data_IF_553331776649
#
_entry.id   IF_553331776649
#
_cell.length_a   1.000
_cell.length_b   1.000
_cell.length_c   1.000
_cell.angle_alpha   90.00
_cell.angle_beta   90.00
_cell.angle_gamma   90.00
#
_symmetry.space_group_name_H-M   'P 1'
#
loop_
_entity.id
_entity.type
_entity.pdbx_description
1 polymer ?
#
# COMPACT_ATOMS: atom_id res chain seq x y z
N UNK A 1 -97.97 74.20 -9.51
CA UNK A 1 -96.32 74.35 -9.61
C UNK A 1 -95.57 72.93 -9.11
N UNK A 2 -96.25 72.29 -8.27
CA UNK A 2 -96.14 71.21 -7.68
C UNK A 2 -96.10 69.73 -8.20
N UNK A 3 -96.72 69.51 -9.19
CA UNK A 3 -96.45 68.24 -9.90
C UNK A 3 -95.30 68.05 -10.58
N UNK A 4 -94.41 68.86 -10.91
CA UNK A 4 -93.03 68.70 -11.91
C UNK A 4 -91.88 67.90 -10.78
N UNK A 5 -91.46 68.50 -9.36
CA UNK A 5 -90.72 67.98 -9.00
C UNK A 5 -91.30 66.35 -8.26
N UNK A 6 -91.85 65.59 -8.12
CA UNK A 6 -92.21 64.60 -7.89
C UNK A 6 -91.58 63.47 -9.11
N UNK A 7 -92.18 63.80 -10.32
CA UNK A 7 -91.66 63.00 -11.63
C UNK A 7 -89.96 63.09 -11.77
N UNK A 8 -89.44 64.15 -11.10
CA UNK A 8 -87.98 64.08 -11.20
C UNK A 8 -87.18 63.52 -10.09
N UNK A 9 -88.09 62.66 -9.14
CA UNK A 9 -87.56 61.95 -7.79
C UNK A 9 -87.71 61.07 -8.20
N UNK A 10 -88.98 60.20 -8.23
CA UNK A 10 -89.00 58.71 -9.21
C UNK A 10 -88.16 58.47 -10.14
N UNK A 11 -87.59 59.28 -11.27
CA UNK A 11 -87.07 58.50 -12.23
C UNK A 11 -85.37 58.77 -11.98
N UNK A 12 -84.87 59.29 -10.33
CA UNK A 12 -83.37 59.15 -10.05
C UNK A 12 -83.52 57.68 -9.21
N UNK A 13 -84.32 57.78 -8.32
CA UNK A 13 -84.83 56.62 -7.94
C UNK A 13 -84.45 55.30 -8.48
N UNK A 14 -85.12 55.18 -9.46
CA UNK A 14 -85.27 54.18 -10.74
C UNK A 14 -84.22 53.81 -11.23
N UNK A 15 -83.40 54.73 -11.22
CA UNK A 15 -81.76 55.08 -12.25
C UNK A 15 -80.92 54.34 -11.01
N UNK A 16 -81.06 54.46 -9.73
CA UNK A 16 -80.08 54.41 -8.39
C UNK A 16 -80.66 52.31 -8.57
N UNK A 17 -81.77 52.12 -8.21
CA UNK A 17 -81.94 50.43 -7.87
C UNK A 17 -81.72 50.07 -9.37
N UNK A 18 -81.55 50.33 -10.11
CA UNK A 18 -81.16 49.85 -11.47
C UNK A 18 -79.33 49.79 -11.58
N UNK A 19 -78.71 50.68 -10.88
CA UNK A 19 -77.46 50.52 -10.56
C UNK A 19 -76.76 49.67 -9.39
N UNK A 20 -77.68 49.67 -8.46
CA UNK A 20 -77.47 48.50 -7.30
C UNK A 20 -77.70 47.10 -7.69
N UNK A 21 -78.97 47.16 -8.62
CA UNK A 21 -78.46 44.92 -8.93
C UNK A 21 -77.94 45.01 -9.95
N UNK A 22 -77.16 45.68 -10.95
CA UNK A 22 -75.74 45.24 -11.61
C UNK A 22 -74.46 45.39 -10.76
N UNK A 23 -74.49 45.64 -9.47
CA UNK A 23 -73.34 45.40 -8.83
C UNK A 23 -73.27 44.17 -7.92
N UNK A 24 -74.39 43.37 -8.10
CA UNK A 24 -73.90 42.01 -7.19
C UNK A 24 -74.27 40.70 -7.86
N UNK A 25 -73.95 41.02 -9.90
CA UNK A 25 -74.22 39.97 -10.51
C UNK A 25 -72.70 39.78 -11.04
N UNK A 26 -71.30 39.26 -10.48
CA UNK A 26 -70.67 39.15 -10.58
C UNK A 26 -69.91 37.81 -9.99
N UNK A 27 -70.59 36.67 -10.91
CA UNK A 27 -70.63 35.52 -11.30
C UNK A 27 -68.87 35.21 -11.16
N UNK A 28 -68.62 34.57 -10.23
CA UNK A 28 -66.89 33.95 -10.66
C UNK A 28 -66.82 33.64 -11.91
N UNK A 29 -65.94 34.23 -12.87
CA UNK A 29 -65.76 33.22 -14.53
C UNK A 29 -65.90 32.16 -14.63
N UNK A 30 -66.36 31.13 -14.73
CA UNK A 30 -66.61 29.53 -15.04
C UNK A 30 -65.22 29.14 -15.34
N UNK A 31 -64.10 29.73 -15.80
CA UNK A 31 -63.50 29.79 -16.65
C UNK A 31 -61.78 29.72 -15.19
N UNK A 32 -62.12 29.96 -14.05
CA UNK A 32 -61.33 29.25 -12.79
C UNK A 32 -61.49 28.16 -12.45
N UNK A 33 -62.92 27.68 -12.65
CA UNK A 33 -63.14 26.33 -12.23
C UNK A 33 -62.56 25.04 -13.27
N UNK A 34 -62.75 25.69 -14.82
CA UNK A 34 -62.04 24.70 -16.04
C UNK A 34 -60.77 24.68 -15.76
N UNK A 35 -59.99 25.81 -15.11
CA UNK A 35 -58.23 25.85 -15.14
C UNK A 35 -57.95 25.01 -14.37
N UNK A 36 -58.91 25.00 -12.92
CA UNK A 36 -58.12 24.27 -11.75
C UNK A 36 -58.50 22.34 -11.75
N UNK A 37 -59.85 22.31 -12.56
CA UNK A 37 -60.33 20.70 -12.91
C UNK A 37 -59.06 19.99 -14.38
N UNK A 38 -58.53 21.41 -15.26
CA UNK A 38 -57.32 20.95 -15.92
C UNK A 38 -55.97 20.66 -15.36
N UNK A 39 -55.54 21.55 -14.63
CA UNK A 39 -54.19 21.55 -13.55
C UNK A 39 -54.86 19.88 -12.68
N UNK A 40 -55.90 19.87 -11.90
CA UNK A 40 -55.85 18.71 -11.21
C UNK A 40 -55.99 17.25 -12.41
N UNK A 41 -56.75 17.97 -13.28
CA UNK A 41 -56.25 16.45 -14.43
C UNK A 41 -55.14 15.72 -14.44
N UNK A 42 -54.41 17.28 -15.33
CA UNK A 42 -52.92 17.26 -15.78
C UNK A 42 -51.94 16.20 -14.24
N UNK A 43 -51.77 16.67 -12.67
CA UNK A 43 -51.22 16.70 -12.18
C UNK A 43 -52.19 14.49 -11.51
N UNK A 44 -52.97 14.58 -11.65
CA UNK A 44 -53.80 12.95 -11.56
C UNK A 44 -53.29 11.95 -12.63
N UNK A 45 -53.01 12.68 -13.90
CA UNK A 45 -52.16 11.90 -15.37
C UNK A 45 -50.61 11.35 -14.81
N UNK A 46 -50.16 12.65 -14.64
CA UNK A 46 -48.73 12.88 -13.99
C UNK A 46 -48.33 11.62 -13.23
N UNK A 47 -49.42 11.39 -11.73
CA UNK A 47 -49.21 10.75 -11.01
C UNK A 47 -49.36 9.31 -11.47
N UNK A 48 -50.20 9.15 -12.29
CA UNK A 48 -50.22 7.91 -12.90
C UNK A 48 -49.77 7.45 -13.74
N UNK A 49 -48.79 7.83 -14.65
CA UNK A 49 -48.20 7.52 -15.04
C UNK A 49 -46.33 7.24 -14.51
N UNK A 50 -46.09 8.22 -13.65
CA UNK A 50 -44.96 7.94 -12.81
C UNK A 50 -45.13 6.59 -11.83
N UNK A 51 -46.70 6.32 -11.61
CA UNK A 51 -46.89 5.03 -10.74
C UNK A 51 -46.39 3.85 -11.47
N UNK A 52 -46.94 3.83 -12.74
CA UNK A 52 -47.46 2.92 -13.50
C UNK A 52 -45.59 2.56 -13.86
N UNK A 53 -45.08 4.40 -14.63
CA UNK A 53 -43.60 3.61 -14.64
C UNK A 53 -42.68 2.72 -13.73
N UNK A 54 -42.75 3.35 -12.23
CA UNK A 54 -42.70 2.99 -11.09
C UNK A 54 -42.60 0.90 -11.12
N UNK A 55 -43.92 0.80 -11.62
CA UNK A 55 -44.29 -0.58 -11.22
C UNK A 55 -44.04 -1.47 -12.37
N UNK A 56 -44.00 -0.72 -13.56
CA UNK A 56 -43.09 -1.43 -14.67
C UNK A 56 -41.50 -1.53 -14.30
N UNK A 57 -40.79 -1.02 -13.76
CA UNK A 57 -39.44 -0.50 -13.78
C UNK A 57 -39.41 -1.76 -12.14
N UNK A 58 -39.92 -2.12 -11.10
CA UNK A 58 -40.02 -3.11 -10.66
C UNK A 58 -40.57 -4.34 -10.98
N UNK A 59 -41.14 -4.72 -12.20
CA UNK A 59 -41.60 -5.76 -12.91
C UNK A 59 -40.01 -5.84 -13.97
N UNK A 60 -39.21 -4.69 -14.54
CA UNK A 60 -38.25 -5.53 -15.38
C UNK A 60 -37.18 -5.52 -14.55
N UNK A 61 -36.99 -4.92 -13.71
CA UNK A 61 -35.89 -4.90 -12.41
C UNK A 61 -35.18 -6.57 -12.01
N UNK A 62 -35.96 -7.13 -11.35
CA UNK A 62 -35.24 -8.21 -11.25
C UNK A 62 -35.14 -9.44 -12.58
N UNK A 63 -35.95 -8.61 -13.90
CA UNK A 63 -35.10 -9.89 -15.04
C UNK A 63 -34.12 -9.53 -16.01
N UNK A 64 -34.11 -8.54 -15.66
CA UNK A 64 -32.96 -7.62 -15.75
C UNK A 64 -31.57 -8.24 -15.49
N UNK A 65 -31.72 -8.37 -14.28
CA UNK A 65 -30.58 -8.29 -13.08
C UNK A 65 -30.85 -9.90 -13.14
N UNK A 66 -31.71 -10.58 -13.54
CA UNK A 66 -31.30 -11.92 -13.40
C UNK A 66 -30.71 -12.45 -15.03
N UNK A 67 -30.86 -11.83 -15.96
CA UNK A 67 -30.58 -11.74 -17.36
C UNK A 67 -29.16 -11.59 -17.18
N UNK A 68 -28.88 -10.13 -16.87
CA UNK A 68 -27.24 -10.18 -16.48
C UNK A 68 -26.42 -10.59 -15.51
N UNK A 69 -26.79 -11.38 -14.55
CA UNK A 69 -26.01 -12.37 -13.63
C UNK A 69 -26.06 -13.28 -14.34
N UNK A 70 -27.10 -13.96 -15.04
CA UNK A 70 -26.83 -15.29 -16.00
C UNK A 70 -25.99 -15.36 -17.40
N UNK A 71 -25.88 -13.61 -17.46
CA UNK A 71 -24.93 -13.23 -18.92
C UNK A 71 -23.37 -13.54 -18.00
N UNK A 72 -23.50 -12.99 -16.95
CA UNK A 72 -22.16 -12.93 -16.54
C UNK A 72 -22.05 -13.90 -16.06
N UNK A 73 -22.44 -15.06 -15.62
CA UNK A 73 -21.88 -16.76 -15.49
C UNK A 73 -21.70 -17.07 -16.94
N UNK A 74 -22.34 -16.79 -18.13
CA UNK A 74 -22.29 -17.18 -19.01
C UNK A 74 -21.09 -16.77 -19.62
N UNK A 75 -20.79 -15.90 -19.35
CA UNK A 75 -19.43 -15.20 -19.97
C UNK A 75 -18.20 -15.72 -18.92
N UNK A 76 -18.49 -15.95 -17.96
CA UNK A 76 -17.25 -16.28 -16.88
C UNK A 76 -17.19 -17.82 -17.09
N UNK A 77 -18.11 -19.07 -17.23
CA UNK A 77 -18.02 -20.42 -18.05
C UNK A 77 -17.48 -20.08 -19.06
N UNK A 78 -18.08 -19.69 -20.32
CA UNK A 78 -17.28 -19.22 -21.61
C UNK A 78 -15.77 -18.92 -21.58
N UNK A 79 -15.50 -18.13 -20.65
CA UNK A 79 -14.31 -17.82 -21.04
C UNK A 79 -12.95 -18.87 -20.21
N UNK A 80 -13.90 -19.85 -19.24
CA UNK A 80 -12.72 -20.60 -19.14
C UNK A 80 -12.76 -21.67 -19.96
N UNK A 81 -13.99 -22.04 -20.20
CA UNK A 81 -13.99 -23.16 -21.92
C UNK A 81 -12.98 -22.47 -22.76
N UNK A 82 -12.62 -21.42 -22.96
CA UNK A 82 -11.96 -20.99 -24.06
C UNK A 82 -10.21 -20.38 -23.95
N UNK A 83 -10.31 -20.80 -22.01
CA UNK A 83 -8.74 -20.74 -22.20
C UNK A 83 -8.23 -21.93 -22.60
N UNK A 84 -7.56 -22.02 -23.95
CA UNK A 84 -6.55 -22.94 -24.00
C UNK A 84 -5.89 -23.69 -23.31
N UNK A 85 -6.25 -24.85 -23.06
CA UNK A 85 -5.65 -26.28 -22.44
C UNK A 85 -4.02 -25.28 -21.96
N UNK A 86 -3.95 -24.91 -20.99
CA UNK A 86 -3.01 -24.47 -20.11
C UNK A 86 -1.74 -25.11 -20.41
N UNK A 87 -1.25 -24.06 -21.61
CA UNK A 87 0.52 -25.02 -22.11
C UNK A 87 1.36 -24.84 -20.97
N UNK A 88 1.85 -26.13 -20.73
CA UNK A 88 2.54 -26.21 -19.65
C UNK A 88 3.76 -25.42 -20.08
N UNK A 89 3.91 -24.99 -18.94
CA UNK A 89 4.95 -23.38 -19.18
C UNK A 89 6.26 -24.29 -19.30
N UNK A 90 7.10 -23.67 -20.39
CA UNK A 90 8.24 -24.40 -21.19
C UNK A 90 9.21 -24.85 -20.08
N UNK A 91 9.42 -25.99 -20.00
CA UNK A 91 10.65 -26.55 -18.49
C UNK A 91 11.60 -25.66 -19.12
N UNK A 92 12.07 -24.87 -17.67
CA UNK A 92 13.49 -24.13 -18.06
C UNK A 92 14.49 -25.07 -18.33
N UNK A 93 15.55 -24.30 -19.05
CA UNK A 93 16.18 -25.04 -19.51
C UNK A 93 17.49 -25.24 -18.77
N UNK A 94 18.63 -26.06 -18.29
CA UNK A 94 19.55 -25.67 -17.15
C UNK A 94 20.28 -24.79 -16.67
N UNK A 95 20.58 -24.15 -18.23
CA UNK A 95 20.98 -22.84 -18.23
C UNK A 95 20.31 -21.06 -17.37
N UNK A 96 18.89 -21.55 -17.74
CA UNK A 96 17.94 -20.73 -17.38
C UNK A 96 17.95 -21.20 -15.58
N UNK A 97 17.86 -22.02 -14.94
CA UNK A 97 17.84 -22.75 -13.85
C UNK A 97 19.17 -22.02 -13.06
N UNK A 98 20.52 -22.37 -13.61
CA UNK A 98 21.35 -21.67 -13.34
C UNK A 98 21.35 -20.13 -12.97
N UNK A 99 21.65 -19.33 -14.41
CA UNK A 99 21.24 -18.24 -14.14
C UNK A 99 20.78 -17.41 -13.13
N UNK A 100 19.18 -18.08 -13.07
CA UNK A 100 18.32 -17.85 -11.62
C UNK A 100 18.66 -17.90 -10.21
N UNK A 101 19.41 -19.16 -9.84
CA UNK A 101 20.15 -19.26 -8.77
C UNK A 101 21.21 -18.63 -8.81
N UNK A 102 22.53 -18.28 -9.78
CA UNK A 102 23.00 -17.24 -9.62
C UNK A 102 23.16 -16.12 -9.23
N UNK A 103 21.78 -15.24 -9.88
CA UNK A 103 21.46 -14.09 -9.28
C UNK A 103 20.24 -14.56 -7.80
N UNK A 104 19.90 -14.87 -7.63
CA UNK A 104 19.87 -14.93 -5.80
C UNK A 104 20.94 -15.37 -5.28
N UNK A 105 21.90 -16.00 -5.79
CA UNK A 105 23.41 -15.91 -4.49
C UNK A 105 23.74 -14.68 -4.62
N UNK A 106 24.01 -13.58 -5.62
CA UNK A 106 24.85 -12.70 -5.92
C UNK A 106 23.76 -11.95 -4.71
N UNK A 107 22.26 -11.93 -5.06
CA UNK A 107 21.99 -11.23 -4.22
C UNK A 107 22.43 -11.13 -2.83
N UNK A 108 22.52 -12.09 -2.24
CA UNK A 108 22.72 -12.79 -1.17
C UNK A 108 24.04 -12.31 -0.82
N UNK A 109 24.72 -12.45 -1.63
CA UNK A 109 26.37 -12.22 -1.34
C UNK A 109 26.52 -10.88 -1.23
N UNK A 110 25.60 -9.43 -2.17
CA UNK A 110 25.43 -8.19 -1.97
C UNK A 110 24.94 -7.32 -0.61
N UNK A 111 23.87 -9.00 0.16
CA UNK A 111 23.24 -8.16 0.80
C UNK A 111 24.03 -8.75 2.41
N UNK A 112 24.86 -9.68 2.11
CA UNK A 112 26.00 -10.26 3.48
C UNK A 112 27.06 -8.99 3.74
N UNK A 113 27.56 -8.79 2.13
CA UNK A 113 29.13 -7.68 2.14
C UNK A 113 28.69 -6.67 2.68
N UNK A 114 26.97 -5.93 2.27
CA UNK A 114 26.58 -4.91 3.05
C UNK A 114 26.29 -4.35 4.36
N UNK A 115 26.22 -6.07 4.73
CA UNK A 115 25.69 -5.86 6.14
C UNK A 115 27.16 -6.18 7.14
N UNK A 116 27.98 -6.66 6.58
CA UNK A 116 29.66 -6.59 7.14
C UNK A 116 30.29 -5.67 6.83
N UNK A 117 30.19 -4.81 6.04
CA UNK A 117 30.75 -3.50 5.45
C UNK A 117 29.96 -2.50 6.96
N UNK A 118 29.19 -2.67 7.26
CA UNK A 118 28.08 -1.54 7.86
C UNK A 118 28.51 -1.56 9.39
N UNK A 119 28.95 -0.69 10.03
CA UNK A 119 29.49 -1.27 11.67
C UNK A 119 27.87 -1.35 12.30
N UNK A 120 27.24 -0.25 12.00
CA UNK A 120 25.76 0.31 12.72
C UNK A 120 24.87 -1.47 11.97
N UNK A 121 25.07 -1.60 10.96
CA UNK A 121 24.00 -2.95 10.79
C UNK A 121 25.10 -4.62 11.50
N UNK A 122 26.26 -4.42 11.64
CA UNK A 122 26.71 -5.37 12.72
C UNK A 122 26.09 -5.19 14.22
N UNK A 123 26.16 -3.98 14.33
CA UNK A 123 25.82 -3.76 15.94
C UNK A 123 24.81 -4.19 16.35
N UNK A 124 23.66 -3.95 15.65
CA UNK A 124 22.45 -3.91 15.20
C UNK A 124 21.77 -5.59 15.31
N UNK A 125 22.70 -6.19 15.08
CA UNK A 125 22.24 -7.44 14.70
C UNK A 125 23.29 -8.49 15.30
N UNK A 126 24.28 -8.73 15.81
CA UNK A 126 25.39 -8.86 16.28
C UNK A 126 25.54 -10.75 15.90
N UNK A 127 24.11 -10.91 15.89
CA UNK A 127 24.09 -12.24 16.02
C UNK A 127 24.41 -13.03 14.66
N UNK A 128 24.44 -12.11 13.51
CA UNK A 128 25.05 -12.32 11.77
C UNK A 128 26.19 -12.55 11.40
N UNK A 129 27.34 -11.63 12.49
CA UNK A 129 28.46 -11.89 12.49
C UNK A 129 29.30 -12.84 13.25
N UNK A 130 28.32 -13.96 14.54
CA UNK A 130 28.50 -15.13 15.53
C UNK A 130 28.50 -16.06 14.74
N UNK A 131 29.76 -16.68 14.52
CA UNK A 131 29.40 -18.25 14.14
C UNK A 131 28.73 -19.05 15.43
N UNK A 132 29.10 -18.62 16.59
CA UNK A 132 28.70 -19.11 17.65
C UNK A 132 27.25 -19.63 17.48
N UNK A 133 26.31 -19.02 17.06
CA UNK A 133 25.10 -19.19 16.40
C UNK A 133 24.69 -19.95 15.30
N UNK A 134 24.08 -21.39 15.52
CA UNK A 134 24.01 -22.31 14.64
C UNK A 134 23.29 -21.59 13.43
N UNK A 135 22.47 -21.03 13.32
CA UNK A 135 21.81 -20.65 11.77
C UNK A 135 22.82 -19.75 11.13
N UNK A 136 23.97 -18.82 11.88
CA UNK A 136 25.00 -17.48 11.17
C UNK A 136 26.31 -19.34 10.95
N UNK A 137 26.34 -20.11 11.93
CA UNK A 137 27.49 -21.25 11.03
C UNK A 137 26.70 -22.03 9.73
N UNK A 138 25.76 -22.22 9.65
CA UNK A 138 25.02 -23.46 8.68
C UNK A 138 25.07 -22.47 7.45
N UNK A 139 25.09 -20.51 7.38
CA UNK A 139 25.24 -19.92 6.49
C UNK A 139 26.40 -19.87 5.81
N UNK A 140 27.05 -19.55 6.83
CA UNK A 140 28.62 -19.37 6.45
C UNK A 140 28.84 -20.74 5.98
N UNK A 141 29.23 -21.86 5.97
CA UNK A 141 29.11 -23.31 5.72
C UNK A 141 28.32 -22.87 4.11
N UNK A 142 27.53 -22.68 3.70
CA UNK A 142 26.48 -23.45 2.78
C UNK A 142 26.97 -21.97 1.45
N UNK A 143 27.37 -20.84 2.48
CA UNK A 143 27.88 -19.81 1.55
C UNK A 143 29.20 -20.06 0.74
N UNK A 144 30.09 -20.67 1.62
CA UNK A 144 31.66 -21.15 1.37
C UNK A 144 31.42 -22.16 0.31
N UNK A 145 30.31 -22.46 0.36
CA UNK A 145 30.08 -24.58 -0.63
C UNK A 145 29.91 -23.46 -2.26
N UNK A 146 28.49 -22.75 -1.92
CA UNK A 146 27.80 -22.25 -3.31
C UNK A 146 29.49 -21.40 -3.89
N UNK A 147 30.45 -20.59 -2.79
CA UNK A 147 31.10 -19.49 -3.96
C UNK A 147 32.29 -20.68 -4.12
N UNK A 148 32.58 -22.01 -3.50
CA UNK A 148 33.57 -22.84 -4.41
C UNK A 148 33.08 -23.20 -5.99
N UNK A 149 31.71 -22.98 -6.03
CA UNK A 149 31.24 -23.63 -7.17
C UNK A 149 30.80 -22.80 -7.95
N UNK A 150 30.78 -21.48 -7.43
CA UNK A 150 30.88 -20.27 -8.55
C UNK A 150 31.42 -20.26 -9.56
N UNK A 151 31.01 -20.27 -11.21
CA UNK A 151 31.84 -19.85 -12.28
C UNK A 151 31.18 -18.37 -12.81
N UNK A 152 32.00 -17.91 -13.25
CA UNK A 152 31.02 -17.01 -14.43
C UNK A 152 30.34 -16.81 -15.55
N UNK A 153 30.99 -18.05 -16.43
CA UNK A 153 29.89 -18.40 -17.40
C UNK A 153 29.32 -20.18 -16.74
N UNK A 154 28.21 -20.57 -17.76
CA UNK A 154 27.13 -21.05 -17.43
C UNK A 154 28.60 -23.33 -18.13
N UNK A 155 28.36 -23.66 -17.09
CA UNK A 155 29.50 -24.81 -16.96
C UNK A 155 28.83 -26.07 -17.57
N UNK A 156 27.61 -25.84 -17.65
CA UNK A 156 27.45 -27.14 -18.71
C UNK A 156 26.83 -28.38 -17.28
N UNK A 157 25.57 -29.09 -17.80
CA UNK A 157 25.27 -30.55 -17.23
C UNK A 157 26.35 -30.88 -17.31
N UNK A 158 26.57 -32.19 -16.73
CA UNK A 158 25.99 -32.35 -14.93
C UNK A 158 26.64 -31.01 -13.70
N UNK A 159 27.19 -30.05 -14.63
CA UNK A 159 28.21 -29.45 -13.32
C UNK A 159 27.26 -28.51 -12.37
N UNK A 160 26.69 -27.87 -13.15
CA UNK A 160 25.57 -26.64 -13.24
C UNK A 160 24.46 -27.29 -11.82
N UNK A 161 24.50 -28.31 -11.89
CA UNK A 161 23.31 -28.92 -10.51
C UNK A 161 24.18 -29.01 -9.16
N UNK A 162 25.10 -28.77 -9.23
CA UNK A 162 26.17 -28.75 -7.91
C UNK A 162 26.04 -27.44 -7.68
N UNK A 163 26.16 -26.12 -8.01
CA UNK A 163 25.81 -24.59 -7.87
C UNK A 163 24.53 -24.58 -7.50
N UNK A 164 23.20 -24.98 -8.40
CA UNK A 164 21.98 -24.32 -8.47
C UNK A 164 21.51 -24.93 -6.73
N UNK A 165 21.75 -26.21 -6.34
CA UNK A 165 21.39 -27.11 -5.46
C UNK A 165 22.03 -26.17 -3.83
N UNK A 166 23.61 -25.74 -3.91
CA UNK A 166 24.50 -25.19 -3.61
C UNK A 166 23.92 -23.26 -2.93
N UNK A 167 23.58 -22.92 -4.05
CA UNK A 167 22.98 -21.00 -4.26
C UNK A 167 21.36 -21.47 -3.59
N UNK A 168 21.23 -22.42 -3.87
CA UNK A 168 19.23 -22.49 -2.70
C UNK A 168 19.32 -22.97 -1.30
N UNK A 169 20.87 -23.67 -1.37
CA UNK A 169 20.98 -24.27 0.36
C UNK A 169 21.22 -22.40 0.96
N UNK A 170 22.30 -21.90 0.62
CA UNK A 170 22.64 -20.47 0.90
C UNK A 170 21.59 -19.58 1.13
N UNK A 171 20.99 -19.47 -0.11
CA UNK A 171 19.23 -18.46 0.12
C UNK A 171 18.62 -19.09 1.58
N UNK A 172 18.60 -20.02 1.43
CA UNK A 172 17.04 -20.75 2.75
C UNK A 172 18.34 -20.37 3.84
N UNK A 173 19.18 -20.68 4.06
CA UNK A 173 20.31 -20.85 5.36
C UNK A 173 20.81 -19.06 5.66
N UNK A 174 20.76 -18.16 4.77
CA UNK A 174 20.59 -16.46 5.03
C UNK A 174 19.23 -16.18 5.57
N UNK A 175 18.36 -16.46 5.06
CA UNK A 175 17.06 -16.00 5.70
C UNK A 175 16.61 -16.28 7.03
N UNK A 176 16.96 -17.58 7.34
CA UNK A 176 16.82 -18.44 8.36
C UNK A 176 18.21 -17.85 9.61
N UNK A 177 19.09 -17.28 9.15
CA UNK A 177 20.25 -16.64 9.93
C UNK A 177 19.54 -15.37 10.23
N UNK A 178 19.00 -14.33 8.91
CA UNK A 178 18.65 -12.60 9.02
C UNK A 178 17.29 -12.90 10.35
N UNK A 179 16.32 -14.31 10.56
CA UNK A 179 15.08 -14.50 11.56
C UNK A 179 16.04 -14.70 12.56
N UNK A 180 16.79 -15.17 12.52
CA UNK A 180 17.29 -15.36 13.91
C UNK A 180 17.81 -14.34 14.58
N UNK A 181 18.90 -13.73 13.55
CA UNK A 181 19.31 -12.26 14.30
C UNK A 181 18.07 -11.15 14.77
N UNK A 182 17.35 -11.34 13.94
CA UNK A 182 16.13 -10.71 14.10
C UNK A 182 15.59 -11.14 15.65
N UNK A 183 15.19 -12.07 16.02
CA UNK A 183 15.04 -12.55 17.18
C UNK A 183 15.74 -12.25 18.41
N UNK A 184 17.17 -12.57 18.59
CA UNK A 184 18.29 -12.23 19.12
C UNK A 184 18.29 -10.63 19.01
N UNK A 185 18.63 -10.08 18.60
CA UNK A 185 19.09 -8.36 18.52
C UNK A 185 20.22 -8.67 19.42
N UNK A 186 20.13 -7.66 20.64
CA UNK A 186 20.57 -7.62 21.85
C UNK A 186 20.17 -8.17 23.11
N UNK A 187 19.32 -9.16 22.75
CA UNK A 187 18.69 -9.77 24.07
C UNK A 187 19.88 -11.05 24.65
N UNK A 188 20.99 -11.14 23.90
CA UNK A 188 21.98 -12.77 24.39
C UNK A 188 22.69 -11.87 24.65
N UNK A 189 23.08 -10.43 24.84
CA UNK A 189 23.99 -10.23 25.64
C UNK A 189 23.77 -9.62 26.84
N UNK A 190 24.59 -9.59 28.14
CA UNK A 190 23.98 -8.98 29.55
C UNK A 190 23.93 -7.57 29.24
N UNK A 191 23.33 -7.23 30.59
CA UNK A 191 22.30 -5.99 30.60
C UNK A 191 23.42 -4.91 30.44
N UNK A 192 24.94 -5.01 31.00
CA UNK A 192 26.12 -4.19 31.36
C UNK A 192 26.30 -4.11 29.30
N UNK A 193 26.52 -5.15 29.06
CA UNK A 193 27.03 -4.91 27.23
C UNK A 193 25.98 -4.84 26.42
N UNK A 194 24.65 -5.01 26.29
CA UNK A 194 23.76 -4.54 25.79
C UNK A 194 24.11 -2.82 25.69
N UNK A 195 23.70 -1.88 26.86
CA UNK A 195 24.45 -0.59 27.61
C UNK A 195 25.51 -0.15 26.64
N UNK A 196 26.10 -0.83 26.47
CA UNK A 196 27.76 -0.27 26.14
C UNK A 196 27.70 -0.16 24.50
N UNK A 197 27.28 -1.54 23.76
CA UNK A 197 26.58 -1.18 22.28
C UNK A 197 25.79 -0.33 22.17
N UNK A 198 24.79 0.00 23.04
CA UNK A 198 23.34 1.05 22.85
C UNK A 198 24.27 2.47 22.87
N UNK A 199 25.31 2.10 23.36
CA UNK A 199 26.27 3.85 23.60
C UNK A 199 27.42 3.97 22.48
N UNK A 200 27.72 2.91 21.98
CA UNK A 200 28.28 2.50 20.45
C UNK A 200 27.27 2.88 19.95
N UNK A 201 26.26 2.57 19.37
CA UNK A 201 25.49 3.04 18.48
C UNK A 201 25.02 4.39 18.69
N UNK A 202 24.71 4.82 19.47
CA UNK A 202 24.42 6.66 19.93
C UNK A 202 25.44 7.47 19.35
N UNK A 203 27.07 7.06 19.65
CA UNK A 203 28.36 7.72 19.37
C UNK A 203 28.42 7.65 17.64
N UNK A 204 28.17 6.66 17.42
CA UNK A 204 28.21 6.17 15.36
C UNK A 204 27.27 7.10 14.81
N UNK A 205 25.87 6.99 15.61
CA UNK A 205 24.99 8.13 15.15
C UNK A 205 25.22 9.30 14.89
N UNK A 206 25.83 10.27 16.12
CA UNK A 206 26.38 11.46 16.50
C UNK A 206 27.44 11.62 15.77
N UNK A 207 27.75 10.63 15.30
CA UNK A 207 29.72 10.93 14.55
C UNK A 207 28.67 11.33 12.94
N UNK A 208 27.70 10.41 12.41
CA UNK A 208 27.58 10.22 11.54
C UNK A 208 26.27 11.78 10.97
N UNK A 209 25.59 12.32 12.05
CA UNK A 209 24.66 13.36 11.74
C UNK A 209 24.79 14.29 12.14
N UNK A 210 26.31 14.53 12.88
CA UNK A 210 26.83 16.09 13.42
C UNK A 210 27.67 16.79 12.18
N UNK A 211 26.67 17.79 12.45
CA UNK A 211 27.51 18.97 10.92
C UNK A 211 28.76 19.29 11.22
N UNK A 212 29.25 19.40 12.80
CA UNK A 212 30.26 20.03 13.20
C UNK A 212 31.81 18.77 13.29
N UNK A 213 32.86 18.93 12.43
CA UNK A 213 34.09 18.02 11.93
C UNK A 213 34.26 17.86 13.22
N UNK A 214 34.75 18.16 14.57
CA UNK A 214 35.65 18.25 15.86
C UNK A 214 34.83 17.47 16.61
N UNK A 215 33.44 17.46 16.69
CA UNK A 215 33.00 16.54 17.51
C UNK A 215 32.25 15.22 16.47
N UNK A 216 32.37 15.29 14.96
CA UNK A 216 32.45 14.23 14.00
C UNK A 216 33.41 13.28 14.73
N UNK A 217 34.66 13.82 14.65
CA UNK A 217 35.92 13.08 15.05
C UNK A 217 36.03 12.69 16.01
N UNK A 218 35.67 12.85 16.95
CA UNK A 218 35.42 12.97 18.67
C UNK A 218 34.75 11.78 19.19
N UNK A 219 33.42 11.88 18.18
CA UNK A 219 32.60 10.90 18.52
C UNK A 219 32.74 9.70 17.68
N UNK A 220 33.60 9.47 16.79
CA UNK A 220 34.39 8.22 16.01
C UNK A 220 35.38 7.36 17.04
N UNK A 221 36.51 8.48 17.52
CA UNK A 221 37.00 8.18 18.54
C UNK A 221 36.76 7.37 19.84
N UNK A 222 35.71 7.86 20.34
CA UNK A 222 35.19 7.32 21.53
C UNK A 222 34.37 5.75 20.94
N UNK A 223 33.59 6.43 20.08
CA UNK A 223 32.90 5.11 19.42
C UNK A 223 34.03 3.46 19.18
N UNK A 224 35.18 3.95 18.53
CA UNK A 224 36.42 3.23 18.36
C UNK A 224 36.49 2.51 19.58
N UNK A 225 37.17 3.44 20.16
CA UNK A 225 37.31 2.97 21.89
C UNK A 225 36.81 1.78 22.79
N UNK A 226 35.78 2.39 22.42
CA UNK A 226 34.42 1.15 23.30
C UNK A 226 34.34 0.03 22.29
N UNK A 227 34.39 -0.12 21.19
CA UNK A 227 34.63 -1.15 20.10
C UNK A 227 35.71 -1.96 20.62
N UNK A 228 36.69 -1.36 20.60
CA UNK A 228 38.10 -1.78 20.88
C UNK A 228 37.40 -2.98 22.43
N UNK A 229 37.15 -2.32 23.39
CA UNK A 229 36.74 -2.67 24.32
C UNK A 229 35.71 -4.01 24.58
N UNK A 230 34.89 -4.22 23.72
CA UNK A 230 33.86 -4.99 23.72
C UNK A 230 34.31 -5.99 22.65
N UNK A 231 35.33 -5.92 21.86
CA UNK A 231 35.81 -7.05 20.72
C UNK A 231 36.68 -7.46 21.44
N UNK A 232 37.71 -6.88 22.46
CA UNK A 232 38.54 -7.52 23.00
C UNK A 232 37.81 -8.67 24.40
N UNK A 233 36.59 -8.00 24.78
CA UNK A 233 35.78 -9.24 25.32
C UNK A 233 34.85 -10.04 24.84
N UNK A 234 35.17 -10.14 23.69
CA UNK A 234 34.52 -10.98 23.01
C UNK A 234 32.36 -11.06 22.79
N UNK A 235 32.57 -9.79 23.42
CA UNK A 235 31.21 -9.39 23.18
C UNK A 235 30.19 -8.84 21.53
N UNK A 236 30.97 -8.68 20.63
CA UNK A 236 30.79 -8.50 19.89
C UNK A 236 31.37 -8.50 18.37
N UNK A 237 31.82 -9.35 17.68
CA UNK A 237 32.85 -10.13 16.60
C UNK A 237 32.63 -8.92 15.41
N UNK A 238 33.67 -7.95 15.26
CA UNK A 238 33.12 -6.78 14.49
C UNK A 238 34.45 -7.63 13.15
N UNK A 239 33.27 -7.59 11.81
CA UNK A 239 34.58 -8.36 10.84
C UNK A 239 35.48 -6.76 10.13
N UNK A 240 36.38 -7.42 10.03
CA UNK A 240 37.46 -6.52 9.31
C UNK A 240 37.28 -5.30 8.69
N UNK A 241 36.13 -5.24 7.86
CA UNK A 241 35.94 -4.51 7.28
C UNK A 241 34.69 -3.45 7.24
N UNK A 242 33.86 -3.61 8.97
CA UNK A 242 33.32 -2.83 9.70
C UNK A 242 34.15 -1.78 10.37
N UNK A 243 35.28 -2.94 10.75
CA UNK A 243 36.54 -1.75 11.61
C UNK A 243 37.05 -0.73 10.25
N UNK A 244 37.66 -1.28 9.34
CA UNK A 244 38.27 -0.49 8.44
C UNK A 244 37.12 0.96 8.35
N UNK A 245 35.73 0.41 7.93
CA UNK A 245 35.43 1.74 7.72
C UNK A 245 34.98 3.06 8.80
N UNK A 246 35.22 2.29 10.19
CA UNK A 246 35.00 3.27 11.33
C UNK A 246 36.28 3.59 11.37
N UNK A 247 37.67 3.16 11.08
CA UNK A 247 39.32 3.82 11.23
C UNK A 247 38.97 4.88 9.80
N UNK A 248 38.82 4.88 8.82
CA UNK A 248 38.59 5.42 7.92
C UNK A 248 38.04 6.75 8.33
N UNK A 249 36.31 6.72 8.35
CA UNK A 249 36.24 7.55 9.00
C UNK A 249 36.61 8.66 10.09
N UNK A 250 37.05 7.88 11.22
CA UNK A 250 37.75 8.50 12.33
C UNK A 250 38.68 9.58 11.51
N UNK A 251 39.93 9.10 10.37
CA UNK A 251 40.80 10.00 9.60
C UNK A 251 40.22 11.18 9.45
N UNK A 252 38.80 11.66 9.17
CA UNK A 252 38.48 12.56 8.70
C UNK A 252 38.27 11.91 6.62
N UNK A 253 38.40 11.00 6.07
CA UNK A 253 38.20 10.79 4.43
C UNK A 253 37.03 10.16 5.08
N UNK A 254 35.85 11.69 4.36
CA UNK A 254 34.48 11.24 3.67
C UNK A 254 34.66 9.83 2.78
N UNK A 255 33.82 8.97 2.53
CA UNK A 255 33.68 8.22 1.54
C UNK A 255 32.81 8.95 0.30
N UNK A 256 33.44 9.74 -0.67
CA UNK A 256 33.45 10.10 -1.99
C UNK A 256 32.17 9.77 -2.69
#
# INVERSE_FOLDING_TARGET
MAVRHEYRAERRDRRRERRMRRRHGQGRPPFLLIALGALTGLVIVGVLAIRLAFALAELLFPVLLVGAVAWILVRLISRRRREPAPVAPPVPSGEQVWIRAKAEFDRVRAEYTAHECDPMAVLRLPALSDVSVASTARFVDTFAEAQALDTEAYPGSPHDAGFVAAAERTVRAWQAAQDAADRIRLSGLAPEERSAVERVLKLLTTARDSDSEPERLAAYARARAELDRLDRGGVVHLPRTARAAIDEASRGALPG
#
